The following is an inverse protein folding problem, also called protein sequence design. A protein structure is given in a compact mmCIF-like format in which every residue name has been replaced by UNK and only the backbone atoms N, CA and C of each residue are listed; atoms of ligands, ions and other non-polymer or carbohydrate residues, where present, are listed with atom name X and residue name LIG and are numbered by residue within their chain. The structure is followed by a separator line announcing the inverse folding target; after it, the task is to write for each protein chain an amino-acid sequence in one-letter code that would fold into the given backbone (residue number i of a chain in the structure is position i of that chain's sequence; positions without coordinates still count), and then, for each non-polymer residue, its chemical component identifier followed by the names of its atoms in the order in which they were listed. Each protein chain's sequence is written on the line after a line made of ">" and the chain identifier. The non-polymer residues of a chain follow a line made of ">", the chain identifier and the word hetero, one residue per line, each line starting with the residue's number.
data_IF_781042176328
#
_entry.id   IF_781042176328
#
_cell.length_a   1.000
_cell.length_b   1.000
_cell.length_c   1.000
_cell.angle_alpha   90.00
_cell.angle_beta   90.00
_cell.angle_gamma   90.00
#
_symmetry.space_group_name_H-M   'P 1'
#
loop_
_entity.id
_entity.type
_entity.pdbx_description
1 polymer ?
#
# COMPACT_ATOMS: atom_id res chain seq x y z
N UNK A 1 -17.69 -3.37 18.80
CA UNK A 1 -16.70 -3.55 17.63
C UNK A 1 -15.45 -4.67 17.54
N UNK A 2 -15.94 -5.75 16.52
CA UNK A 2 -14.70 -7.17 16.91
C UNK A 2 -13.67 -6.40 16.10
N UNK A 3 -12.98 -6.80 17.05
CA UNK A 3 -11.34 -6.86 16.43
C UNK A 3 -10.73 -8.64 16.01
N UNK A 4 -10.03 -8.54 14.96
CA UNK A 4 -9.41 -9.56 13.99
C UNK A 4 -8.60 -10.09 14.17
N UNK A 5 -7.85 -9.30 14.86
CA UNK A 5 -6.48 -9.55 15.54
C UNK A 5 -5.85 -11.40 15.31
N UNK A 6 -6.85 -12.20 16.20
CA UNK A 6 -6.64 -13.43 16.16
C UNK A 6 -6.09 -14.10 14.95
N UNK A 7 -7.44 -14.12 13.87
CA UNK A 7 -7.41 -14.19 12.27
C UNK A 7 -6.46 -13.98 11.43
N UNK A 8 -6.17 -12.80 11.40
CA UNK A 8 -5.15 -11.37 10.64
C UNK A 8 -3.66 -12.43 11.24
N UNK A 9 -3.55 -12.27 12.50
CA UNK A 9 -2.25 -12.85 13.07
C UNK A 9 -1.88 -14.66 12.39
N UNK A 10 -3.04 -15.21 12.57
CA UNK A 10 -2.70 -16.48 11.66
C UNK A 10 -2.66 -16.33 10.20
N UNK A 11 -2.89 -15.65 9.59
CA UNK A 11 -2.95 -15.67 8.26
C UNK A 11 -1.45 -15.24 8.15
N UNK A 12 -1.20 -14.23 8.60
CA UNK A 12 0.24 -13.92 8.64
C UNK A 12 1.01 -14.96 9.01
N UNK A 13 1.26 -15.61 9.75
CA UNK A 13 2.06 -16.51 10.38
C UNK A 13 1.66 -17.66 8.67
N UNK A 14 1.09 -17.97 8.04
CA UNK A 14 0.65 -18.61 7.10
C UNK A 14 1.59 -18.08 6.15
N UNK A 15 1.37 -16.95 5.78
CA UNK A 15 2.47 -16.20 5.09
C UNK A 15 4.03 -15.39 5.34
N UNK A 16 4.18 -16.09 6.18
CA UNK A 16 5.93 -16.05 6.17
C UNK A 16 6.85 -16.30 5.15
N UNK A 17 6.64 -17.57 4.42
CA UNK A 17 7.50 -17.65 3.51
C UNK A 17 7.72 -16.37 2.51
N UNK A 18 6.65 -15.70 2.02
CA UNK A 18 6.11 -14.35 1.25
C UNK A 18 7.08 -12.66 2.23
N UNK A 19 7.09 -12.66 3.65
CA UNK A 19 7.11 -12.21 4.14
C UNK A 19 9.00 -11.90 4.14
N UNK A 20 9.17 -13.86 4.32
CA UNK A 20 10.58 -13.31 3.85
C UNK A 20 11.48 -13.41 2.65
N UNK A 21 10.82 -13.30 1.47
CA UNK A 21 10.93 -12.72 0.43
C UNK A 21 10.91 -11.31 0.25
N UNK A 22 9.92 -10.87 0.45
CA UNK A 22 9.66 -9.53 0.82
C UNK A 22 11.43 -8.68 1.67
N UNK A 23 11.50 -9.49 2.64
CA UNK A 23 12.96 -9.04 3.39
C UNK A 23 14.24 -8.96 2.94
N UNK A 24 14.20 -10.09 1.93
CA UNK A 24 15.62 -10.38 1.13
C UNK A 24 15.61 -9.29 0.37
N UNK A 25 14.28 -9.41 -0.46
CA UNK A 25 14.03 -8.28 -1.42
C UNK A 25 14.75 -7.18 -1.02
N UNK A 26 14.02 -6.70 0.45
CA UNK A 26 14.51 -4.94 0.80
C UNK A 26 16.04 -4.96 1.08
N UNK A 27 16.56 -6.32 1.59
CA UNK A 27 18.09 -6.38 2.04
C UNK A 27 18.28 -6.16 0.55
N UNK A 28 18.08 -6.72 -0.56
CA UNK A 28 19.13 -6.69 -1.51
C UNK A 28 19.15 -5.24 -2.56
N UNK A 29 17.84 -4.62 -2.43
CA UNK A 29 17.94 -2.89 -2.40
C UNK A 29 18.87 -2.45 -1.41
N UNK A 30 18.91 -2.23 -0.38
CA UNK A 30 19.38 -1.70 0.74
C UNK A 30 20.90 -1.83 0.51
N UNK A 31 21.61 -3.28 -0.05
CA UNK A 31 22.61 -3.54 -0.51
C UNK A 31 22.83 -2.98 -2.02
N UNK A 32 22.01 -2.55 -2.80
CA UNK A 32 22.60 -2.10 -3.76
C UNK A 32 22.81 -0.43 -3.47
N UNK A 33 21.70 -0.28 -2.41
CA UNK A 33 22.09 1.61 -2.56
C UNK A 33 23.18 2.06 -1.96
N UNK A 34 23.75 0.76 -0.49
CA UNK A 34 24.98 0.62 -0.23
C UNK A 34 25.98 0.91 -1.38
N UNK A 35 25.77 -0.22 -2.20
CA UNK A 35 26.60 -0.10 -2.91
C UNK A 35 26.90 1.00 -4.39
N UNK A 36 26.14 1.43 -4.48
CA UNK A 36 26.24 2.83 -4.89
C UNK A 36 26.19 4.24 -5.08
N UNK A 37 26.19 4.45 -3.86
CA UNK A 37 26.41 5.85 -3.15
C UNK A 37 28.03 5.44 -2.75
N UNK A 38 28.09 3.94 -2.09
CA UNK A 38 29.62 3.80 -1.70
C UNK A 38 30.77 4.20 -3.20
N UNK A 39 30.45 3.40 -4.03
CA UNK A 39 31.12 3.67 -5.35
C UNK A 39 31.13 5.67 -5.71
N UNK A 40 29.86 6.18 -5.68
CA UNK A 40 30.48 7.50 -6.12
C UNK A 40 30.85 8.27 -5.11
N UNK A 41 30.45 8.11 -3.78
CA UNK A 41 31.81 8.50 -2.84
C UNK A 41 32.92 8.22 -2.64
N UNK A 42 33.14 6.62 -3.24
CA UNK A 42 34.73 6.56 -3.26
C UNK A 42 35.36 6.80 -4.87
N UNK A 43 34.39 7.55 -5.92
CA UNK A 43 35.52 8.02 -6.61
C UNK A 43 35.46 9.81 -6.49
N UNK A 44 34.69 10.29 -5.55
CA UNK A 44 34.10 11.66 -5.63
C UNK A 44 35.70 11.77 -4.81
N UNK A 45 35.79 11.18 -3.59
CA UNK A 45 36.35 11.47 -2.52
C UNK A 45 38.21 10.50 -2.54
N UNK A 46 38.09 9.95 -3.53
CA UNK A 46 39.38 8.99 -4.27
C UNK A 46 40.13 9.63 -5.14
N UNK A 47 39.39 10.51 -5.98
CA UNK A 47 40.51 11.23 -7.19
C UNK A 47 40.54 12.34 -6.36
N UNK A 48 42.34 12.91 -7.01
CA UNK A 48 42.82 13.98 -6.77
C UNK A 48 42.55 14.91 -7.87
N UNK A 49 41.89 16.15 -7.08
CA UNK A 49 41.68 17.45 -8.29
C UNK A 49 39.62 17.65 -8.18
N UNK A 50 38.97 16.66 -7.63
CA UNK A 50 37.62 16.84 -8.06
C UNK A 50 37.32 17.73 -6.90
N UNK A 51 37.29 19.45 -7.26
CA UNK A 51 36.38 20.93 -6.38
C UNK A 51 35.49 20.10 -5.49
N UNK A 52 35.18 20.80 -4.56
CA UNK A 52 34.35 20.38 -3.49
C UNK A 52 32.55 20.48 -4.24
N UNK A 53 32.61 21.69 -4.85
CA UNK A 53 31.29 22.08 -6.06
C UNK A 53 31.01 20.60 -7.26
N UNK A 54 32.49 20.17 -7.68
CA UNK A 54 31.52 19.18 -8.77
C UNK A 54 31.51 17.90 -7.90
N UNK A 55 32.16 18.00 -6.40
CA UNK A 55 31.45 16.31 -5.91
C UNK A 55 30.14 16.66 -5.33
N UNK A 56 29.50 17.57 -5.12
CA UNK A 56 28.01 17.98 -4.52
C UNK A 56 27.77 17.73 -5.91
N UNK A 57 27.98 18.20 -7.02
CA UNK A 57 27.28 17.91 -8.48
C UNK A 57 26.65 16.50 -8.56
N UNK A 58 28.03 15.89 -8.55
CA UNK A 58 27.85 14.29 -8.96
C UNK A 58 27.23 13.96 -8.03
N UNK A 59 26.90 14.23 -6.39
CA UNK A 59 26.30 13.56 -5.57
C UNK A 59 24.71 13.42 -5.69
N UNK A 60 24.23 14.76 -6.39
CA UNK A 60 23.08 15.17 -6.96
C UNK A 60 22.82 14.16 -7.98
N UNK A 61 23.48 14.06 -8.94
CA UNK A 61 23.08 13.94 -10.21
C UNK A 61 22.80 11.74 -9.62
N UNK A 62 23.76 11.47 -8.76
CA UNK A 62 23.73 9.91 -8.59
C UNK A 62 22.55 10.19 -7.97
N UNK A 63 22.09 10.70 -6.78
CA UNK A 63 21.25 10.71 -6.53
C UNK A 63 19.55 10.37 -7.26
N UNK A 64 19.23 11.62 -8.15
CA UNK A 64 18.53 11.86 -8.85
C UNK A 64 18.61 10.67 -9.54
N UNK A 65 19.59 9.92 -10.35
CA UNK A 65 20.11 8.56 -11.11
C UNK A 65 19.13 7.59 -10.53
N UNK A 66 19.51 7.24 -8.93
CA UNK A 66 19.20 6.27 -8.00
C UNK A 66 17.86 6.46 -8.00
N UNK A 67 16.96 7.26 -7.42
CA UNK A 67 15.89 8.05 -7.36
C UNK A 67 15.06 7.81 -8.61
N UNK A 68 15.76 7.61 -9.83
CA UNK A 68 14.78 7.38 -10.74
C UNK A 68 14.23 5.63 -11.12
N UNK A 69 15.95 5.11 -10.63
CA UNK A 69 15.75 3.81 -10.71
C UNK A 69 14.63 2.60 -9.52
N UNK A 70 15.04 3.18 -8.55
CA UNK A 70 14.18 2.97 -7.47
C UNK A 70 12.49 3.09 -7.68
N UNK A 71 12.15 4.18 -8.82
CA UNK A 71 10.66 4.55 -8.84
C UNK A 71 10.49 3.86 -9.86
N UNK A 72 11.26 2.94 -11.18
CA UNK A 72 11.24 2.28 -11.83
C UNK A 72 10.71 1.06 -11.41
N UNK A 73 11.96 0.49 -10.57
CA UNK A 73 11.70 -0.64 -9.63
C UNK A 73 10.47 -1.29 -8.93
N UNK A 74 10.29 0.15 -8.01
CA UNK A 74 9.26 -0.17 -7.77
C UNK A 74 7.70 -0.17 -7.59
N UNK A 75 7.87 0.34 -8.75
CA UNK A 75 6.08 0.52 -9.80
C UNK A 75 6.41 -0.81 -10.75
N UNK A 76 7.42 -1.43 -11.25
CA UNK A 76 7.04 -2.39 -12.32
C UNK A 76 7.53 -3.85 -11.53
N UNK A 77 8.45 -4.11 -10.60
CA UNK A 77 8.88 -5.17 -9.76
C UNK A 77 8.44 -5.50 -8.02
N UNK A 78 8.32 -4.41 -7.47
CA UNK A 78 7.97 -4.51 -6.08
C UNK A 78 6.65 -4.41 -5.39
N UNK A 79 6.21 -3.59 -6.82
CA UNK A 79 4.64 -3.20 -6.52
C UNK A 79 3.27 -5.07 -6.99
N UNK A 80 4.45 -5.38 -8.07
CA UNK A 80 3.83 -6.59 -8.36
C UNK A 80 4.10 -8.22 -7.38
N UNK A 81 5.04 -7.87 -6.70
CA UNK A 81 5.52 -8.57 -5.47
C UNK A 81 4.89 -8.39 -4.33
N UNK A 82 4.12 -7.02 -4.02
CA UNK A 82 3.56 -6.95 -2.87
C UNK A 82 1.89 -7.35 -3.55
N UNK A 83 1.71 -7.02 -4.77
CA UNK A 83 0.47 -7.58 -5.01
C UNK A 83 0.14 -8.64 -5.33
N UNK A 84 0.82 -9.65 -5.51
CA UNK A 84 0.52 -11.17 -5.15
C UNK A 84 0.84 -11.84 -3.69
N UNK A 85 1.66 -10.93 -3.18
CA UNK A 85 1.20 -10.95 -1.03
C UNK A 85 -0.37 -10.87 -1.01
N UNK A 86 -0.80 -9.38 -1.51
CA UNK A 86 -2.11 -9.17 -0.66
C UNK A 86 -3.26 -10.27 -1.84
N UNK A 87 -3.09 -11.02 -2.70
CA UNK A 87 -3.63 -11.59 -3.35
C UNK A 87 -3.77 -13.32 -2.25
N UNK A 88 -2.43 -13.49 -2.40
CA UNK A 88 -2.29 -14.48 -1.33
C UNK A 88 -2.94 -14.65 0.13
N UNK A 89 -3.27 -13.58 0.41
CA UNK A 89 -3.83 -12.84 2.10
C UNK A 89 -5.11 -13.23 1.77
N UNK A 90 -5.88 -12.26 0.18
CA UNK A 90 -7.07 -12.77 0.20
C UNK A 90 -7.62 -14.05 0.27
N UNK A 91 -7.14 -15.08 -0.68
CA UNK A 91 -7.13 -16.19 -0.59
C UNK A 91 -7.02 -16.77 0.91
N UNK A 92 -6.25 -16.59 1.75
CA UNK A 92 -6.01 -17.33 2.78
C UNK A 92 -7.39 -16.32 4.26
N UNK A 93 -7.98 -15.35 3.66
CA UNK A 93 -8.74 -15.23 4.54
C UNK A 93 -10.07 -15.72 4.32
N UNK A 94 -10.48 -15.82 2.96
CA UNK A 94 -11.50 -16.34 2.37
C UNK A 94 -11.58 -17.98 2.52
N UNK A 95 -10.50 -18.43 2.48
CA UNK A 95 -10.34 -20.39 2.34
C UNK A 95 -9.87 -20.60 3.91
N UNK A 96 -8.99 -19.91 4.56
CA UNK A 96 -8.72 -20.30 5.71
C UNK A 96 -7.57 -21.08 5.44
N UNK A 97 -6.84 -21.40 4.06
CA UNK A 97 -5.62 -21.96 3.24
C UNK A 97 -4.59 -21.14 2.62
N UNK A 98 -3.43 -21.47 2.93
CA UNK A 98 -2.18 -20.57 1.66
C UNK A 98 -1.94 -21.48 0.82
N UNK A 99 -1.90 -21.25 -0.45
CA UNK A 99 -1.36 -21.89 -1.58
C UNK A 99 0.05 -22.98 -1.07
N UNK A 100 0.42 -24.32 -1.63
CA UNK A 100 1.30 -24.38 -1.38
C UNK A 100 2.65 -23.91 -2.00
N UNK A 101 1.83 -23.68 -3.62
CA UNK A 101 3.65 -22.36 -4.20
C UNK A 101 2.55 -21.28 -3.80
N UNK A 102 2.82 -20.21 -3.21
CA UNK A 102 1.93 -18.80 -2.46
C UNK A 102 2.92 -18.15 -4.14
N UNK A 103 3.72 -18.26 -4.16
CA UNK A 103 4.82 -16.90 -5.33
C UNK A 103 3.79 -17.86 -6.65
N UNK A 104 3.94 -18.80 -7.29
CA UNK A 104 3.30 -18.57 -8.03
C UNK A 104 1.92 -18.66 -8.43
N UNK A 105 1.02 -18.56 -7.15
CA UNK A 105 -0.04 -18.08 -6.81
C UNK A 105 -0.04 -17.04 -7.39
N UNK A 106 0.17 -16.11 -6.59
CA UNK A 106 0.03 -14.73 -6.63
C UNK A 106 0.63 -14.05 -7.67
N UNK A 107 1.32 -14.44 -8.19
CA UNK A 107 1.84 -14.34 -9.67
C UNK A 107 0.87 -14.62 -10.41
N UNK A 108 0.15 -15.83 -10.45
CA UNK A 108 -0.91 -15.77 -11.34
C UNK A 108 -1.95 -14.84 -11.28
N UNK A 109 -2.51 -14.88 -9.96
CA UNK A 109 -3.63 -13.83 -9.74
C UNK A 109 -3.44 -12.67 -10.08
N UNK A 110 -2.33 -12.00 -10.21
CA UNK A 110 -1.82 -10.83 -10.69
C UNK A 110 -2.11 -10.53 -12.19
N UNK A 111 -1.75 -11.73 -12.51
CA UNK A 111 -0.99 -11.84 -13.92
C UNK A 111 -2.65 -11.92 -14.78
N UNK A 112 -3.43 -12.97 -14.26
CA UNK A 112 -4.95 -13.08 -15.16
C UNK A 112 -5.74 -11.94 -14.42
N UNK A 113 -5.61 -10.95 -13.42
CA UNK A 113 -6.35 -9.95 -13.45
C UNK A 113 -5.57 -8.31 -13.79
N UNK A 114 -4.52 -8.61 -14.03
CA UNK A 114 -3.99 -7.21 -14.39
C UNK A 114 -2.73 -7.96 -15.40
N UNK A 115 -3.03 -7.67 -17.08
CA UNK A 115 -2.40 -7.91 -18.26
C UNK A 115 -0.80 -7.32 -17.88
N UNK A 116 -1.03 -6.17 -17.63
CA UNK A 116 0.22 -5.75 -17.61
C UNK A 116 0.41 -4.82 -16.19
N UNK A 117 1.71 -4.33 -15.62
CA UNK A 117 2.17 -4.23 -14.50
C UNK A 117 1.70 -2.51 -14.57
N UNK A 118 1.48 -1.77 -15.57
CA UNK A 118 0.98 -0.74 -15.94
C UNK A 118 -0.54 0.06 -15.55
N UNK A 119 -1.48 -1.16 -15.67
CA UNK A 119 -2.60 -1.09 -15.71
C UNK A 119 -3.27 -1.92 -13.98
N UNK A 120 -2.12 -2.70 -13.34
CA UNK A 120 -2.41 -2.60 -11.98
C UNK A 120 -1.79 -0.95 -11.32
N UNK A 121 -1.36 -0.82 -11.43
CA UNK A 121 -0.54 0.76 -11.05
C UNK A 121 -1.44 1.50 -11.50
N UNK A 122 -1.83 1.70 -12.39
CA UNK A 122 -2.95 2.79 -12.15
C UNK A 122 -4.34 3.20 -11.85
N UNK A 123 -5.00 1.63 -11.93
CA UNK A 123 -5.97 1.31 -10.91
C UNK A 123 -5.88 1.60 -9.53
N UNK A 124 -4.75 1.20 -9.09
CA UNK A 124 -4.07 1.19 -7.81
C UNK A 124 -4.15 3.05 -7.10
N UNK A 125 -3.53 3.42 -8.33
CA UNK A 125 -3.06 4.99 -8.01
C UNK A 125 -4.27 5.91 -7.91
N UNK A 126 -5.47 5.49 -8.97
CA UNK A 126 -6.85 5.89 -8.48
C UNK A 126 -7.41 5.76 -7.23
N UNK A 127 -7.48 4.01 -6.81
CA UNK A 127 -7.96 3.86 -5.18
C UNK A 127 -7.61 4.45 -4.20
N UNK A 128 -5.75 4.63 -4.31
CA UNK A 128 -5.29 5.46 -3.31
C UNK A 128 -5.79 6.55 -3.57
N UNK A 129 -6.04 7.28 -3.91
CA UNK A 129 -6.28 9.32 -4.70
C UNK A 129 -7.76 8.88 -4.14
N UNK A 130 -8.77 8.25 -4.17
CA UNK A 130 -9.79 8.37 -3.63
C UNK A 130 -10.43 8.00 -2.19
N UNK A 131 -9.67 7.21 -1.52
CA UNK A 131 -9.06 6.88 -0.13
C UNK A 131 -8.47 7.92 0.13
N UNK A 132 -7.87 8.72 -0.18
CA UNK A 132 -6.83 9.97 0.42
C UNK A 132 -7.50 11.51 0.79
N UNK A 133 -8.70 11.27 -0.47
CA UNK A 133 -9.81 12.36 -0.66
C UNK A 133 -10.88 12.02 0.22
N UNK A 134 -11.10 10.75 0.12
CA UNK A 134 -12.36 10.30 1.13
C UNK A 134 -11.51 10.39 2.94
N UNK A 135 -10.78 9.97 3.18
CA UNK A 135 -10.01 10.38 4.63
C UNK A 135 -9.85 11.43 4.73
N UNK A 136 -9.43 12.58 3.98
CA UNK A 136 -9.09 13.87 4.19
C UNK A 136 -10.31 14.50 4.65
N UNK A 137 -11.17 14.36 3.58
CA UNK A 137 -12.93 14.61 3.88
C UNK A 137 -13.55 14.82 5.50
N UNK A 138 -13.43 13.08 6.07
CA UNK A 138 -13.32 12.54 7.01
C UNK A 138 -12.37 13.61 8.08
N UNK A 139 -11.14 13.65 8.34
CA UNK A 139 -10.19 14.33 9.37
C UNK A 139 -11.17 15.87 9.38
N UNK A 140 -11.08 16.45 7.94
CA UNK A 140 -11.86 17.78 7.89
C UNK A 140 -12.58 18.28 9.17
N UNK A 141 -13.57 17.13 9.71
CA UNK A 141 -14.32 17.25 10.87
C UNK A 141 -14.09 17.23 12.17
N UNK A 142 -12.68 16.74 12.24
CA UNK A 142 -11.68 16.72 13.52
C UNK A 142 -11.14 18.06 13.81
N UNK A 143 -10.89 19.04 12.97
CA UNK A 143 -10.59 20.10 13.05
C UNK A 143 -11.23 21.14 13.89
N UNK A 144 -12.21 21.09 14.66
CA UNK A 144 -13.05 21.44 16.22
C UNK A 144 -11.55 21.27 17.32
N UNK A 145 -10.66 20.56 17.37
CA UNK A 145 -10.27 19.96 18.13
C UNK A 145 -9.02 20.77 18.85
N UNK A 146 -8.41 21.69 17.64
CA UNK A 146 -7.34 22.67 17.42
C UNK A 146 -7.73 23.99 19.05
N UNK A 147 -8.85 23.70 19.24
CA UNK A 147 -9.36 24.58 20.54
C UNK A 147 -9.30 24.28 21.77
N UNK A 148 -8.73 23.27 22.20
CA UNK A 148 -8.14 22.31 23.52
C UNK A 148 -6.86 21.38 23.71
N UNK A 149 -5.75 22.20 24.16
CA UNK A 149 -4.45 21.61 24.45
C UNK A 149 -4.70 20.22 25.37
N UNK A 150 -5.75 19.58 26.09
CA UNK A 150 -6.28 18.30 26.37
C UNK A 150 -6.32 17.87 25.56
N UNK A 151 -6.53 17.88 24.08
CA UNK A 151 -6.92 17.13 23.04
C UNK A 151 -6.48 16.90 22.17
N UNK A 152 -5.08 17.26 22.40
CA UNK A 152 -4.02 17.64 21.28
C UNK A 152 -3.16 15.83 20.96
N UNK A 153 -3.12 15.56 22.10
CA UNK A 153 -2.31 13.85 22.11
C UNK A 153 -3.10 12.43 21.32
N UNK A 154 -5.10 13.11 21.65
CA UNK A 154 -5.57 12.37 21.50
C UNK A 154 -5.78 12.16 19.98
N UNK A 155 -5.83 13.53 19.55
CA UNK A 155 -6.08 13.73 18.26
C UNK A 155 -5.10 13.47 17.22
N UNK A 156 -3.70 14.00 17.78
CA UNK A 156 -2.56 13.29 17.35
C UNK A 156 -2.66 11.63 17.00
N UNK A 157 -3.05 10.59 17.75
CA UNK A 157 -3.14 9.19 17.80
C UNK A 157 -4.47 8.63 16.67
N UNK A 158 -5.58 9.34 16.25
CA UNK A 158 -6.69 9.42 15.57
C UNK A 158 -5.94 9.50 14.49
N UNK A 159 -5.12 10.67 14.56
CA UNK A 159 -4.52 11.27 12.99
C UNK A 159 -3.18 10.02 12.67
N UNK A 160 -2.52 9.49 13.29
CA UNK A 160 -1.66 8.01 12.85
C UNK A 160 -2.46 7.20 12.75
N UNK A 161 -3.94 6.78 13.20
CA UNK A 161 -4.84 6.18 12.99
C UNK A 161 -5.45 5.70 12.05
N UNK A 162 -5.96 6.47 11.11
CA UNK A 162 -6.25 6.92 9.86
C UNK A 162 -5.27 7.17 8.95
N UNK A 163 -4.18 7.42 9.22
CA UNK A 163 -3.19 7.09 8.38
C UNK A 163 -2.57 6.09 8.01
N UNK A 164 -2.53 5.37 9.24
CA UNK A 164 -1.74 4.05 9.68
C UNK A 164 -3.29 3.10 8.27
N UNK A 165 -4.69 3.02 8.28
CA UNK A 165 -5.43 2.64 7.67
C UNK A 165 -5.80 3.20 6.33
N UNK A 166 -5.01 4.26 5.68
CA UNK A 166 -4.92 4.71 4.30
C UNK A 166 -3.89 4.31 3.74
N UNK A 167 -3.02 4.13 4.76
CA UNK A 167 -1.74 3.12 3.89
C UNK A 167 -1.86 2.08 3.83
N UNK A 168 -2.82 1.32 3.71
CA UNK A 168 -3.12 0.04 3.51
C UNK A 168 -4.60 -0.78 2.73
N UNK A 169 -5.48 0.47 3.07
CA UNK A 169 -6.51 0.17 2.85
C UNK A 169 -6.96 -0.09 0.90
N UNK A 170 -5.87 0.43 0.53
CA UNK A 170 -5.61 0.41 -0.87
C UNK A 170 -5.02 -1.39 -1.47
N UNK A 171 -4.89 -1.53 -0.93
CA UNK A 171 -4.37 -2.81 -0.85
C UNK A 171 -5.35 -4.42 -0.15
N UNK A 172 -6.13 -3.83 1.06
CA UNK A 172 -7.47 -4.68 1.42
C UNK A 172 -8.23 -4.45 0.21
N UNK A 173 -8.51 -3.51 -0.79
CA UNK A 173 -9.88 -3.24 -1.64
C UNK A 173 -9.05 -4.02 -3.08
N UNK A 174 -7.85 -4.29 -2.87
CA UNK A 174 -6.79 -5.33 -4.19
C UNK A 174 -7.09 -6.50 -4.06
N UNK A 175 -7.18 -6.62 -2.46
CA UNK A 175 -7.55 -8.12 -2.11
C UNK A 175 -9.29 -8.22 -2.34
N UNK A 176 -9.96 -7.65 -2.21
CA UNK A 176 -11.21 -7.67 -2.73
C UNK A 176 -11.38 -7.66 -3.94
N UNK A 177 -10.75 -6.80 -5.07
CA UNK A 177 -10.93 -7.17 -6.42
C UNK A 177 -10.28 -8.74 -7.06
N UNK A 178 -9.15 -9.36 -6.27
CA UNK A 178 -8.84 -10.63 -6.07
C UNK A 178 -9.66 -11.76 -5.98
N UNK A 179 -10.80 -11.61 -4.94
CA UNK A 179 -11.74 -12.10 -5.05
C UNK A 179 -13.29 -11.94 -5.81
N UNK A 180 -13.64 -11.22 -6.14
CA UNK A 180 -13.84 -11.18 -7.21
C UNK A 180 -13.50 -11.09 -8.73
N UNK A 181 -12.84 -12.01 -8.96
CA UNK A 181 -12.34 -11.89 -10.69
C UNK A 181 -13.21 -12.05 -11.70
N UNK A 182 -14.19 -12.32 -11.38
CA UNK A 182 -15.53 -12.64 -11.95
C UNK A 182 -16.10 -11.11 -12.83
N UNK A 183 -15.95 -10.23 -12.09
CA UNK A 183 -16.56 -8.52 -12.29
C UNK A 183 -15.33 -8.04 -13.00
N UNK A 184 -15.43 -7.03 -13.93
CA UNK A 184 -15.10 -6.07 -14.23
C UNK A 184 -13.92 -4.96 -13.51
N UNK A 185 -12.57 -4.74 -13.82
CA UNK A 185 -11.76 -4.11 -13.20
C UNK A 185 -11.96 -2.91 -12.43
N UNK A 186 -12.50 -2.34 -13.23
CA UNK A 186 -12.94 -1.12 -12.49
C UNK A 186 -14.24 -0.94 -11.32
N UNK A 187 -14.99 -2.17 -12.17
CA UNK A 187 -16.38 -2.56 -11.52
C UNK A 187 -16.14 -3.20 -10.15
N UNK A 188 -15.12 -3.81 -10.10
CA UNK A 188 -14.68 -4.65 -8.41
C UNK A 188 -13.77 -3.44 -7.49
N UNK A 189 -13.09 -2.55 -8.30
CA UNK A 189 -12.57 -1.34 -7.71
C UNK A 189 -13.38 -0.36 -7.00
N UNK A 190 -14.61 -0.01 -7.73
CA UNK A 190 -15.27 0.79 -7.32
C UNK A 190 -16.63 0.45 -6.15
N UNK A 191 -16.88 -1.60 -6.06
CA UNK A 191 -17.80 -2.24 -5.05
C UNK A 191 -16.45 -2.11 -4.38
N UNK A 192 -15.77 -2.46 -3.98
CA UNK A 192 -14.65 -2.65 -2.77
C UNK A 192 -14.28 -1.16 -2.10
N UNK A 193 -14.29 0.22 -2.95
CA UNK A 193 -14.48 1.25 -2.23
C UNK A 193 -15.85 1.92 -1.46
N UNK A 194 -16.90 1.48 -2.40
CA UNK A 194 -18.36 1.14 -1.56
C UNK A 194 -18.26 0.78 -0.42
N UNK A 195 -18.04 -0.72 -0.11
CA UNK A 195 -17.67 -1.51 0.68
C UNK A 195 -16.77 -1.45 2.03
N UNK A 196 -15.51 -0.51 1.62
CA UNK A 196 -14.51 0.56 2.59
C UNK A 196 -15.20 1.56 3.28
N UNK A 197 -16.44 1.98 2.81
CA UNK A 197 -17.41 3.11 3.07
C UNK A 197 -18.24 2.95 3.97
N UNK A 198 -18.79 1.21 4.00
CA UNK A 198 -19.55 1.08 4.76
C UNK A 198 -18.61 0.26 6.10
N UNK A 199 -17.61 -0.05 5.84
CA UNK A 199 -16.68 -1.07 6.87
C UNK A 199 -15.70 -0.32 7.16
N UNK A 200 -15.48 1.40 7.11
CA UNK A 200 -14.18 2.33 7.81
C UNK A 200 -14.56 1.92 8.99
N UNK A 201 -15.46 2.20 10.01
CA UNK A 201 -15.20 2.04 11.55
C UNK A 201 -14.49 1.08 12.24
N UNK A 202 -14.44 -0.39 11.57
CA UNK A 202 -13.95 -1.46 12.19
C UNK A 202 -12.20 -1.37 11.71
N UNK A 203 -11.85 -1.10 10.76
CA UNK A 203 -10.28 -0.64 9.80
C UNK A 203 -9.90 -0.05 10.84
N UNK A 204 -10.76 1.00 10.68
CA UNK A 204 -10.32 2.83 11.97
C UNK A 204 -9.70 1.87 12.90
N UNK A 205 -10.95 1.41 13.99
CA UNK A 205 -10.67 1.13 15.29
C UNK A 205 -9.66 -0.08 15.32
N UNK A 206 -9.27 -0.78 14.16
CA UNK A 206 -8.26 -2.00 14.33
C UNK A 206 -6.55 -0.98 14.52
N UNK A 207 -6.57 0.13 13.22
CA UNK A 207 -5.62 0.62 13.28
C UNK A 207 -5.40 1.70 14.62
N UNK A 208 -6.63 2.28 15.34
CA UNK A 208 -6.56 3.03 16.38
C UNK A 208 -5.74 2.12 17.55
N UNK A 209 -6.31 0.60 17.88
CA UNK A 209 -5.55 -0.13 18.67
C UNK A 209 -4.16 -0.47 18.68
N UNK A 210 -3.42 -0.23 17.17
CA UNK A 210 -2.35 -1.08 17.07
C UNK A 210 -1.49 0.80 17.24
N UNK A 211 -1.81 1.56 16.85
CA UNK A 211 -1.37 3.26 16.89
C UNK A 211 -1.19 2.66 18.15
N UNK A 212 -2.02 2.90 19.44
CA UNK A 212 -1.86 3.14 20.86
C UNK A 212 -1.08 2.16 21.35
N UNK A 213 -0.96 0.93 20.89
CA UNK A 213 -0.15 -0.59 21.00
C UNK A 213 1.69 0.17 20.80
N UNK A 214 1.69 0.63 19.54
CA UNK A 214 2.85 1.49 19.62
C UNK A 214 3.42 2.07 19.81
N UNK A 215 2.67 3.19 20.48
CA UNK A 215 3.42 4.41 21.07
C UNK A 215 3.34 3.56 23.08
N UNK A 216 2.58 2.95 23.58
CA UNK A 216 2.79 2.35 24.47
C UNK A 216 4.01 1.18 24.59
N UNK A 217 4.62 0.61 23.51
CA UNK A 217 5.82 -0.18 23.24
C UNK A 217 6.78 0.24 23.00
N UNK A 218 6.72 2.16 22.26
CA UNK A 218 7.59 2.69 22.36
C UNK A 218 7.96 3.38 23.46
N UNK A 219 7.07 3.79 24.59
CA UNK A 219 7.66 4.39 25.57
C UNK A 219 8.55 3.17 26.41
N UNK A 220 7.92 1.84 26.80
CA UNK A 220 8.39 1.17 27.77
C UNK A 220 9.59 0.99 27.05
N UNK A 221 9.68 0.81 25.50
CA UNK A 221 11.50 0.57 24.92
C UNK A 221 12.95 1.69 25.30
N UNK A 222 12.12 3.06 24.80
CA UNK A 222 12.68 4.32 25.34
C UNK A 222 13.11 4.00 26.70
N UNK A 223 11.86 3.83 27.45
CA UNK A 223 12.48 4.05 29.15
C UNK A 223 13.24 2.58 29.34
N UNK A 224 13.54 2.07 28.91
CA UNK A 224 14.50 0.51 28.80
C UNK A 224 15.94 1.11 28.12
N UNK A 225 15.95 1.69 27.12
CA UNK A 225 17.11 2.31 26.93
C UNK A 225 17.36 3.34 27.49
N UNK A 226 16.80 4.59 28.54
CA UNK A 226 17.34 5.20 29.15
C UNK A 226 17.89 4.94 30.74
N UNK A 227 16.83 3.55 30.88
CA UNK A 227 18.07 3.06 32.17
C UNK A 227 19.48 2.27 31.81
N UNK A 228 19.32 1.93 30.43
CA UNK A 228 20.91 1.11 29.49
C UNK A 228 21.61 2.26 29.31
N UNK A 229 21.32 3.58 29.18
CA UNK A 229 22.36 4.78 28.64
C UNK A 229 23.05 5.02 29.81
N UNK A 230 22.75 4.88 30.96
CA UNK A 230 23.39 5.31 31.86
C UNK A 230 24.83 4.02 32.30
N UNK A 231 24.59 2.96 31.98
CA UNK A 231 25.41 1.64 31.80
C UNK A 231 26.58 2.18 29.83
N UNK A 232 26.46 2.55 29.08
CA UNK A 232 26.74 3.15 28.02
C UNK A 232 27.75 4.46 28.33
N UNK A 233 27.53 5.34 28.75
CA UNK A 233 27.96 6.34 29.03
C UNK A 233 29.34 6.49 29.82
N UNK A 234 30.17 5.06 29.45
CA UNK A 234 31.57 4.56 29.83
C UNK A 234 31.94 4.50 28.74
N UNK A 235 31.66 4.02 27.50
CA UNK A 235 32.28 3.57 26.62
C UNK A 235 32.53 5.07 25.32
N UNK A 236 33.68 4.75 24.86
CA UNK A 236 34.44 5.60 23.61
C UNK A 236 33.08 5.65 22.83
N UNK A 237 33.00 6.99 22.16
CA UNK A 237 32.05 7.34 21.14
C UNK A 237 32.02 6.55 19.62
N UNK A 238 33.20 5.86 19.51
CA UNK A 238 32.87 4.86 18.07
C UNK A 238 31.97 3.77 18.81
N UNK A 239 32.10 3.60 19.92
CA UNK A 239 31.57 1.87 20.74
C UNK A 239 30.00 1.92 20.87
N UNK A 240 29.78 3.12 21.26
CA UNK A 240 28.60 3.80 21.85
C UNK A 240 27.79 4.44 20.31
N UNK A 241 28.45 4.88 19.06
CA UNK A 241 27.85 5.02 17.78
C UNK A 241 27.25 3.88 17.10
N UNK A 242 28.54 2.68 17.54
CA UNK A 242 28.04 1.61 17.09
C UNK A 242 27.03 0.57 17.32
N UNK A 243 27.27 0.86 18.69
CA UNK A 243 26.03 0.18 19.24
C UNK A 243 24.45 0.56 19.19
N UNK A 244 24.61 2.37 18.85
CA UNK A 244 23.19 3.09 18.81
C UNK A 244 22.55 2.57 16.90
N UNK A 245 23.71 2.65 16.19
CA UNK A 245 23.49 1.89 14.90
C UNK A 245 22.69 0.59 15.07
N UNK A 246 23.45 -0.36 15.81
CA UNK A 246 22.71 -1.36 15.67
C UNK A 246 21.22 -2.12 16.27
N UNK A 247 21.28 -0.97 17.45
CA UNK A 247 19.82 -0.69 18.12
C UNK A 247 18.98 -0.01 17.04
N UNK A 248 19.33 0.87 16.51
CA UNK A 248 18.06 1.37 15.39
C UNK A 248 18.25 0.33 14.26
N UNK A 249 18.84 -0.09 14.02
CA UNK A 249 19.06 -1.30 12.60
C UNK A 249 18.26 -2.76 13.15
N UNK A 250 17.81 -3.14 14.16
CA UNK A 250 17.10 -4.20 14.75
C UNK A 250 15.76 -3.44 14.98
N UNK A 251 15.36 -2.26 15.08
CA UNK A 251 13.97 -1.64 15.46
C UNK A 251 13.93 -1.65 14.11
N UNK A 252 14.36 -0.98 13.14
CA UNK A 252 14.46 -0.98 11.65
C UNK A 252 13.93 -2.30 10.82
N UNK A 253 14.64 -3.17 11.44
CA UNK A 253 14.20 -4.52 10.93
C UNK A 253 12.72 -4.86 11.13
N UNK A 254 12.97 -4.80 12.85
CA UNK A 254 11.78 -5.58 13.14
C UNK A 254 10.55 -5.07 12.58
N UNK A 255 10.40 -3.44 12.75
CA UNK A 255 9.68 -2.64 12.00
C UNK A 255 8.66 -3.17 10.25
N UNK A 256 10.21 -2.74 9.50
CA UNK A 256 9.69 -3.24 8.03
C UNK A 256 9.30 -4.34 8.12
N UNK A 257 10.48 -5.47 8.31
CA UNK A 257 10.35 -6.82 7.93
C UNK A 257 9.06 -7.55 9.14
N UNK A 258 9.12 -6.84 9.96
CA UNK A 258 7.22 -7.93 10.58
C UNK A 258 6.53 -7.22 10.71
N UNK A 259 6.87 -5.76 11.82
CA UNK A 259 5.14 -4.99 11.81
C UNK A 259 4.70 -4.95 10.71
N UNK A 260 5.21 -4.20 9.86
CA UNK A 260 4.59 -3.38 8.61
C UNK A 260 3.56 -4.75 8.17
N UNK A 261 4.42 -5.94 7.69
CA UNK A 261 3.39 -6.74 6.82
C UNK A 261 2.12 -7.66 8.06
N UNK A 262 2.69 -7.30 9.11
CA UNK A 262 1.72 -7.80 10.06
C UNK A 262 0.29 -6.88 10.12
N UNK A 263 0.68 -5.32 10.47
CA UNK A 263 -0.30 -4.35 10.14
C UNK A 263 -1.13 -4.56 8.77
N UNK A 264 -0.41 -4.59 7.79
CA UNK A 264 -1.09 -4.95 6.44
C UNK A 264 -1.96 -5.93 6.09
N UNK A 265 -1.99 -7.22 6.71
CA UNK A 265 -2.66 -8.10 7.15
C UNK A 265 -3.56 -7.85 8.11
N UNK A 266 -3.94 -7.26 8.97
CA UNK A 266 -5.10 -6.71 9.82
C UNK A 266 -5.54 -5.80 9.03
N UNK A 267 -5.15 -4.91 8.23
CA UNK A 267 -6.46 -3.97 7.87
C UNK A 267 -6.82 -4.58 6.25
N UNK A 268 -6.01 -5.41 6.16
CA UNK A 268 -6.63 -6.26 4.86
C UNK A 268 -7.55 -8.07 5.57
N UNK A 269 -7.41 -7.94 6.65
CA UNK A 269 -7.96 -9.00 7.41
C UNK A 269 -9.66 -8.51 7.56
N UNK A 270 -9.10 -7.20 8.42
CA UNK A 270 -10.93 -6.55 9.03
C UNK A 270 -11.31 -6.00 7.98
N UNK A 271 -10.77 -5.85 6.96
CA UNK A 271 -11.78 -5.15 5.76
C UNK A 271 -12.26 -6.04 5.23
N UNK A 272 -12.32 -7.42 4.93
CA UNK A 272 -12.74 -8.29 4.42
C UNK A 272 -13.67 -9.02 4.67
N UNK A 273 -13.54 -9.14 6.14
CA UNK A 273 -14.52 -9.95 6.85
C UNK A 273 -15.40 -8.99 7.37
N UNK A 274 -15.12 -7.58 7.51
CA UNK A 274 -16.18 -6.66 8.18
C UNK A 274 -17.37 -6.67 6.62
N UNK A 275 -16.72 -6.48 5.58
CA UNK A 275 -17.20 -6.48 4.16
C UNK A 275 -17.83 -7.50 3.61
N UNK A 276 -17.77 -8.75 3.80
CA UNK A 276 -18.31 -10.03 3.64
C UNK A 276 -20.11 -10.36 3.92
N UNK A 277 -20.43 -10.72 3.40
CA UNK A 277 -21.97 -10.42 3.05
C UNK A 277 -22.28 -8.99 2.86
N UNK A 278 -22.03 -7.79 2.72
CA UNK A 278 -22.92 -6.73 2.90
C UNK A 278 -22.61 -6.63 0.85
N UNK A 279 -23.53 -5.81 0.15
CA UNK A 279 -23.42 -5.21 -1.06
C UNK A 279 -22.93 -3.67 -1.22
N UNK A 280 -22.58 -3.92 -2.04
CA UNK A 280 -22.69 -2.14 -2.31
C UNK A 280 -23.87 -1.42 -2.53
N UNK A 281 -24.18 -0.04 -2.09
CA UNK A 281 -25.41 0.63 -2.02
C UNK A 281 -25.02 1.55 -2.44
N UNK A 282 -26.42 2.14 -3.06
CA UNK A 282 -26.49 3.82 -3.93
C UNK A 282 -26.06 5.09 -2.84
N UNK A 283 -26.36 4.84 -2.03
CA UNK A 283 -26.21 6.05 -0.60
C UNK A 283 -24.93 5.92 -0.10
N UNK A 284 -24.26 4.84 -0.40
CA UNK A 284 -22.57 4.98 0.08
C UNK A 284 -21.79 5.25 -1.11
N UNK A 285 -22.28 4.94 -2.16
CA UNK A 285 -21.70 5.53 -3.53
C UNK A 285 -21.65 7.06 -3.52
N UNK A 286 -22.93 7.87 -3.05
CA UNK A 286 -22.96 9.54 -3.58
C UNK A 286 -22.38 9.86 -2.21
N UNK A 287 -22.08 9.28 -1.18
CA UNK A 287 -21.47 9.61 -0.10
C UNK A 287 -20.09 9.85 -0.37
N UNK A 288 -19.35 9.14 -0.78
CA UNK A 288 -17.78 8.90 -1.54
C UNK A 288 -17.85 10.07 -2.39
N UNK A 289 -18.93 9.92 -3.80
CA UNK A 289 -18.75 10.90 -4.62
C UNK A 289 -18.54 12.21 -4.13
N UNK A 290 -19.58 12.69 -3.47
CA UNK A 290 -19.20 14.19 -2.71
C UNK A 290 -17.85 13.93 -1.99
N UNK A 291 -17.15 13.48 -1.76
CA UNK A 291 -15.82 13.47 -1.20
C UNK A 291 -14.69 13.94 -1.89
N UNK A 292 -15.09 12.90 -3.07
CA UNK A 292 -13.74 12.34 -3.64
C UNK A 292 -14.06 12.62 -5.68
N UNK A 293 -13.53 13.49 -6.12
CA UNK A 293 -14.04 13.65 -7.74
C UNK A 293 -13.55 12.30 -8.44
N UNK A 294 -12.38 11.79 -7.68
CA UNK A 294 -11.91 10.55 -8.35
C UNK A 294 -12.85 9.49 -8.10
N UNK A 295 -13.75 9.15 -7.36
CA UNK A 295 -14.39 8.45 -7.49
C UNK A 295 -15.45 8.26 -7.95
N UNK A 296 -16.29 9.51 -8.43
CA UNK A 296 -16.88 10.12 -10.08
C UNK A 296 -16.07 9.24 -11.20
N UNK A 297 -14.72 8.76 -11.46
CA UNK A 297 -14.28 8.79 -12.52
C UNK A 297 -14.32 7.24 -12.28
N UNK A 298 -14.21 6.77 -11.16
CA UNK A 298 -14.13 5.21 -11.05
C UNK A 298 -15.30 4.63 -11.47
N UNK A 299 -16.68 5.31 -10.95
CA UNK A 299 -17.73 4.98 -11.18
C UNK A 299 -18.44 5.05 -12.03
N UNK A 300 -17.97 5.85 -13.30
CA UNK A 300 -18.44 6.07 -15.19
C UNK A 300 -17.71 5.11 -15.60
N UNK A 301 -15.90 4.44 -15.42
CA UNK A 301 -15.21 3.07 -15.84
C UNK A 301 -15.78 2.03 -15.61
N UNK A 302 -16.46 1.75 -14.31
CA UNK A 302 -17.03 0.83 -13.92
C UNK A 302 -18.48 0.70 -14.91
N UNK A 303 -19.43 1.61 -15.13
CA UNK A 303 -20.59 1.92 -15.51
C UNK A 303 -20.22 1.25 -17.36
N UNK A 304 -19.16 1.99 -17.85
CA UNK A 304 -18.46 1.48 -19.02
C UNK A 304 -18.07 0.24 -19.56
N UNK A 305 -17.81 -0.57 -18.42
CA UNK A 305 -17.52 -2.05 -18.24
C UNK A 305 -18.79 -2.81 -18.35
N UNK A 306 -19.61 -2.41 -17.61
CA UNK A 306 -21.52 -3.19 -17.28
C UNK A 306 -22.06 -2.98 -18.63
N UNK A 307 -22.04 -1.94 -19.59
CA UNK A 307 -22.94 -1.56 -20.60
C UNK A 307 -22.61 -2.53 -21.42
N UNK A 308 -23.47 -3.59 -22.29
CA UNK A 308 -23.36 -4.52 -23.18
C UNK A 308 -23.65 -4.05 -24.99
N UNK A 309 -23.03 -2.78 -25.46
CA UNK A 309 -23.58 -2.55 -26.64
C UNK A 309 -22.25 -2.16 -27.41
N UNK A 310 -22.48 -2.47 -28.80
CA UNK A 310 -22.00 -3.53 -29.67
C UNK A 310 -20.71 -3.32 -31.10
N UNK A 311 -20.47 -4.48 -31.30
CA UNK A 311 -19.16 -4.57 -32.63
C UNK A 311 -18.93 -3.68 -33.11
N UNK A 312 -18.05 -3.10 -33.21
CA UNK A 312 -17.07 -2.12 -34.39
C UNK A 312 -18.17 -2.85 -35.47
N UNK A 313 -18.77 -1.84 -36.06
CA UNK A 313 -19.32 -1.94 -37.38
C UNK A 313 -18.38 -1.79 -38.02
N UNK A 314 -17.88 -2.90 -38.89
CA UNK A 314 -17.44 -2.60 -40.53
C UNK A 314 -17.88 -1.83 -40.99
N UNK A 315 -17.95 -1.07 -41.57
CA UNK A 315 -18.52 -0.37 -43.04
C UNK A 315 -18.40 -0.68 -44.05
N UNK A 316 -18.76 -1.99 -44.08
CA UNK A 316 -18.94 -2.43 -45.65
C UNK A 316 -20.35 -1.46 -46.04
N UNK A 317 -19.88 -0.67 -47.14
CA UNK A 317 -20.28 -0.04 -47.68
C UNK A 317 -21.15 -1.06 -48.97
N UNK A 318 -22.83 -0.77 -48.26
CA UNK A 318 -23.69 -1.37 -49.30
C UNK A 318 -23.85 -0.03 -50.43
N UNK A 319 -22.75 0.61 -51.55
CA UNK A 319 -23.28 1.24 -52.53
C UNK A 319 -24.41 0.31 -53.24
N UNK A 320 -25.74 0.60 -53.23
CA UNK A 320 -26.64 0.32 -54.27
C UNK A 320 -26.71 0.92 -55.04
N UNK A 321 -26.78 0.91 -56.74
CA UNK A 321 -27.31 1.63 -57.29
C UNK A 321 -28.52 1.63 -58.15
N UNK A 322 -28.93 3.35 -57.71
CA UNK A 322 -30.29 3.67 -58.60
C UNK A 322 -30.91 1.99 -59.38
N UNK A 323 -32.05 2.19 -59.13
CA UNK A 323 -33.33 1.81 -60.05
C UNK A 323 -33.12 2.20 -61.94
N UNK A 324 -33.13 1.02 -62.72
CA UNK A 324 -33.36 1.24 -63.76
C UNK A 324 -34.54 0.40 -64.26
N UNK A 325 -35.66 1.04 -64.82
CA UNK A 325 -36.97 0.79 -65.60
C UNK A 325 -36.55 0.47 -67.40
N UNK A 326 -37.49 -0.46 -66.93
CA UNK A 326 -37.89 -1.30 -68.70
C UNK A 326 -38.07 -0.61 -69.76
N UNK A 327 -37.25 -0.10 -70.84
CA UNK A 327 -38.03 -0.11 -71.86
C UNK A 327 -37.18 -0.78 -73.21
#
# INVERSE_FOLDING_TARGET
>A
MVLHFGKATGIFLKTLPWVALRFVVGAAFALLAVLWFGIILWLVFGSIGVSGLVGVVVLLVATVVFGGLVTLLRRYVLYLVTAGHVAVIAHAVDTGEVPDNQLQFGKQQVTDRFVEASALFAVDQVIKTVIKQFNQAVASIGRMADFVPALKQLVAIVTQAIGLAASYIDQAILAHMFLHDEKGTWTAARDGLVLYGKTWKPVLGSTLLIVVGLQGTALLFAGGLALASGVLGGFGTVLETAVWLVVGGIVAVGYFGVLSPWIKTVVITTYLVEAEGKTPDSDTMDYIADRSSEFADVVRKAEAEDDPSPGRVDERHDEEPTVGTPG
#
